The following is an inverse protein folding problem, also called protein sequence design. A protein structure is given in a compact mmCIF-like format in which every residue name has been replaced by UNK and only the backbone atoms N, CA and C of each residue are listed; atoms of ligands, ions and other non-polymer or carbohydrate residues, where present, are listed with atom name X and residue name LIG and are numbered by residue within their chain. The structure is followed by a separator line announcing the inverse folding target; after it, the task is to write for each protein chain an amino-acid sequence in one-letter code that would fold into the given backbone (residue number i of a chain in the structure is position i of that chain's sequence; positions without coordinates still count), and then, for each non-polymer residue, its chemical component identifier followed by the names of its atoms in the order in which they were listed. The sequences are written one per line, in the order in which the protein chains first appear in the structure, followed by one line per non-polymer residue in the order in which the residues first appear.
data_IF_005977656012
#
_entry.id   IF_005977656012
#
_cell.length_a   1.000
_cell.length_b   1.000
_cell.length_c   1.000
_cell.angle_alpha   90.00
_cell.angle_beta   90.00
_cell.angle_gamma   90.00
#
_symmetry.space_group_name_H-M   'P 1'
#
loop_
_entity.id
_entity.type
_entity.pdbx_description
1 polymer ?
#
# COMPACT_ATOMS: atom_id res chain seq x y z
N UNK A 1 -15.79 12.83 -25.50
CA UNK A 1 -15.55 11.83 -24.54
C UNK A 1 -14.94 11.77 -23.42
N UNK A 2 -16.19 11.41 -22.23
CA UNK A 2 -15.80 11.89 -21.00
C UNK A 2 -14.64 10.25 -20.91
N UNK A 3 -13.67 10.68 -20.34
CA UNK A 3 -11.80 9.97 -19.90
C UNK A 3 -12.14 9.60 -18.55
N UNK A 4 -13.08 8.55 -17.97
CA UNK A 4 -13.00 8.06 -16.68
C UNK A 4 -12.35 7.01 -16.35
N UNK A 5 -10.49 7.03 -17.20
CA UNK A 5 -9.68 6.58 -16.93
C UNK A 5 -9.49 6.95 -15.27
N UNK A 6 -8.97 7.88 -14.69
CA UNK A 6 -8.47 7.87 -13.56
C UNK A 6 -9.34 8.04 -12.65
N UNK A 7 -10.80 8.12 -12.87
CA UNK A 7 -11.93 7.99 -11.39
C UNK A 7 -11.71 6.33 -11.42
N UNK A 8 -12.02 5.72 -12.41
CA UNK A 8 -11.88 3.76 -12.28
C UNK A 8 -10.41 3.14 -11.89
N UNK A 9 -9.47 4.16 -12.03
CA UNK A 9 -8.60 3.80 -11.38
C UNK A 9 -8.19 4.12 -9.93
N UNK A 10 -8.83 5.22 -9.76
CA UNK A 10 -9.25 5.46 -8.24
C UNK A 10 -9.63 4.69 -7.81
N UNK A 11 -11.24 4.16 -8.13
CA UNK A 11 -11.77 3.07 -7.63
C UNK A 11 -11.64 1.64 -7.54
N UNK A 12 -10.55 1.03 -8.27
CA UNK A 12 -9.79 -0.01 -8.04
C UNK A 12 -8.60 0.13 -6.66
N UNK A 13 -8.49 0.73 -6.96
CA UNK A 13 -7.45 1.64 -5.65
C UNK A 13 -8.14 1.28 -4.10
N UNK A 14 -9.25 2.07 -4.38
CA UNK A 14 -9.95 2.18 -2.71
C UNK A 14 -10.50 0.90 -2.85
N UNK A 15 -11.07 0.19 -3.79
CA UNK A 15 -11.41 -1.49 -3.36
C UNK A 15 -10.48 -2.32 -2.50
N UNK A 16 -9.46 -1.96 -3.33
CA UNK A 16 -8.54 -2.79 -2.83
C UNK A 16 -7.95 -2.48 -1.47
N UNK A 17 -7.57 -0.96 -1.24
CA UNK A 17 -7.15 -0.95 0.15
C UNK A 17 -8.09 -1.70 0.80
N UNK A 18 -9.49 -1.46 0.60
CA UNK A 18 -10.49 -2.34 1.69
C UNK A 18 -10.66 -3.50 1.88
N UNK A 19 -10.78 -4.39 0.56
CA UNK A 19 -10.16 -5.68 0.63
C UNK A 19 -9.26 -6.15 1.54
N UNK A 20 -8.02 -5.46 1.53
CA UNK A 20 -6.97 -5.62 2.09
C UNK A 20 -6.71 -5.78 3.67
N UNK A 21 -7.22 -4.86 3.93
CA UNK A 21 -7.82 -4.35 5.52
C UNK A 21 -8.61 -5.20 6.21
N UNK A 22 -9.71 -5.49 5.21
CA UNK A 22 -10.13 -6.88 5.74
C UNK A 22 -9.89 -8.15 5.93
N UNK A 23 -8.79 -8.60 4.82
CA UNK A 23 -8.17 -10.02 4.92
C UNK A 23 -7.44 -10.15 6.08
N UNK A 24 -6.51 -8.50 6.69
CA UNK A 24 -5.36 -8.68 7.82
C UNK A 24 -7.12 -8.69 8.90
N UNK A 25 -8.10 -8.10 9.15
CA UNK A 25 -8.96 -8.36 9.98
C UNK A 25 -9.70 -9.58 10.11
N UNK A 26 -10.10 -9.89 9.01
CA UNK A 26 -10.20 -11.75 8.92
C UNK A 26 -8.83 -12.59 9.46
N UNK A 27 -7.85 -12.63 9.51
CA UNK A 27 -6.61 -13.41 10.21
C UNK A 27 -6.19 -12.42 11.10
N UNK A 28 -7.14 -11.48 12.10
CA UNK A 28 -6.78 -11.24 13.33
C UNK A 28 -5.18 -10.30 13.28
N UNK A 29 -4.71 -10.14 12.66
CA UNK A 29 -3.58 -9.30 12.10
C UNK A 29 -3.85 -7.31 12.61
N UNK A 30 -3.62 -7.36 14.15
CA UNK A 30 -3.99 -5.95 14.17
C UNK A 30 -1.96 -5.41 14.59
N UNK A 31 -1.15 -5.72 14.65
CA UNK A 31 0.42 -5.38 15.07
C UNK A 31 0.30 -4.46 13.26
N UNK A 32 -0.08 -4.44 12.36
CA UNK A 32 -0.01 -3.48 11.22
C UNK A 32 -1.41 -3.26 10.59
N UNK A 33 -1.28 -1.64 9.79
CA UNK A 33 -2.31 -2.01 8.95
C UNK A 33 -2.24 -1.92 7.48
N UNK A 34 -2.65 -1.92 6.28
CA UNK A 34 -2.49 -2.50 5.01
C UNK A 34 -1.32 -1.81 4.14
N UNK A 35 -0.99 -0.22 4.75
CA UNK A 35 0.17 0.40 4.09
C UNK A 35 1.40 -0.29 4.87
N UNK A 36 1.64 -0.02 6.17
CA UNK A 36 2.47 -0.60 6.90
C UNK A 36 2.89 -2.30 6.21
N UNK A 37 1.68 -3.01 6.16
CA UNK A 37 1.79 -4.34 5.33
C UNK A 37 2.82 -4.67 4.08
N UNK A 38 2.34 -3.41 3.02
CA UNK A 38 2.79 -2.93 2.25
C UNK A 38 4.64 -3.17 2.63
N UNK A 39 4.81 -2.26 3.10
CA UNK A 39 6.35 -1.88 3.16
C UNK A 39 7.04 -2.94 3.68
N UNK A 40 6.64 -4.14 4.82
CA UNK A 40 6.87 -5.12 5.03
C UNK A 40 7.37 -5.96 4.01
N UNK A 41 6.21 -6.08 3.27
CA UNK A 41 6.37 -7.02 2.07
C UNK A 41 7.54 -6.55 1.55
N UNK A 42 7.74 -5.01 0.92
CA UNK A 42 8.85 -5.13 0.19
C UNK A 42 10.00 -5.06 0.59
N UNK A 43 10.22 -5.10 1.79
CA UNK A 43 11.39 -5.06 3.04
C UNK A 43 11.53 -6.52 2.92
N UNK A 44 10.66 -7.33 3.27
CA UNK A 44 11.37 -8.78 2.74
C UNK A 44 11.67 -9.50 1.97
N UNK A 45 11.61 -9.08 0.23
CA UNK A 45 11.68 -9.05 -0.61
C UNK A 45 13.04 -9.03 -0.86
N UNK A 46 13.35 -7.25 -0.17
CA UNK A 46 14.80 -6.67 -0.51
C UNK A 46 14.81 -5.93 0.56
N UNK A 47 15.89 -6.36 1.51
CA UNK A 47 16.45 -5.35 2.95
C UNK A 47 17.62 -4.64 2.36
N UNK A 48 17.75 -3.60 3.00
CA UNK A 48 18.50 -2.29 2.83
C UNK A 48 18.76 -1.38 1.22
N UNK A 49 17.20 -1.64 1.45
CA UNK A 49 16.86 -0.66 0.13
C UNK A 49 16.83 0.94 0.41
N UNK A 50 17.05 2.28 -0.36
CA UNK A 50 16.50 3.35 0.06
C UNK A 50 15.36 3.84 0.44
N UNK A 51 14.92 4.64 1.15
CA UNK A 51 13.73 5.15 1.24
C UNK A 51 13.36 5.64 0.26
N UNK A 52 14.00 5.70 -0.88
CA UNK A 52 13.21 6.45 -2.23
C UNK A 52 12.86 5.29 -2.89
N UNK A 53 13.49 4.07 -3.03
CA UNK A 53 13.12 3.06 -3.72
C UNK A 53 12.16 2.14 -3.25
N UNK A 54 11.74 2.61 -1.40
CA UNK A 54 10.77 1.56 -0.81
C UNK A 54 9.56 2.71 -1.02
N UNK A 55 9.36 4.07 -1.04
CA UNK A 55 8.46 4.76 -1.30
C UNK A 55 8.03 4.08 -2.92
N UNK A 56 8.94 4.28 -3.87
CA UNK A 56 8.17 3.85 -5.52
C UNK A 56 7.62 2.70 -5.39
N UNK A 57 8.17 1.57 -4.80
CA UNK A 57 8.01 0.37 -4.66
C UNK A 57 6.77 -0.15 -3.92
N UNK A 58 6.10 0.68 -2.95
CA UNK A 58 4.80 0.41 -1.93
C UNK A 58 3.84 1.54 -2.34
N UNK A 59 4.11 2.39 -3.52
CA UNK A 59 3.58 3.35 -4.01
C UNK A 59 2.95 4.58 -2.91
N UNK A 60 3.90 4.47 -1.96
CA UNK A 60 3.68 5.58 -1.15
C UNK A 60 4.43 6.50 -1.35
N UNK A 61 3.80 8.10 -0.77
CA UNK A 61 4.77 9.24 -0.27
C UNK A 61 6.00 8.64 0.46
N UNK A 62 6.79 9.36 0.40
CA UNK A 62 8.11 9.50 1.46
C UNK A 62 7.54 10.07 2.69
N UNK A 63 6.51 10.93 2.49
CA UNK A 63 6.49 11.32 3.95
C UNK A 63 5.54 10.35 4.80
N UNK A 64 4.82 9.49 3.94
CA UNK A 64 4.29 8.91 4.32
C UNK A 64 4.89 7.25 5.22
N UNK A 65 5.81 7.31 4.75
CA UNK A 65 7.18 6.12 5.08
C UNK A 65 7.31 7.11 6.60
N UNK A 66 7.56 7.93 6.82
CA UNK A 66 8.67 8.97 7.51
C UNK A 66 7.60 9.33 9.12
N UNK A 67 6.46 9.27 8.88
CA UNK A 67 4.84 9.81 10.08
C UNK A 67 4.25 8.41 10.08
#
# INVERSE_FOLDING_TARGET
MEMNGGFLVTKIKQLGDRIFEKILSEKNIDAFNGAQGRILYVLWQEDGISIRSLSTKCGLAITSLTT
#
